data_IF_514811833328
#
_entry.id   IF_514811833328
#
_cell.length_a   1.000
_cell.length_b   1.000
_cell.length_c   1.000
_cell.angle_alpha   90.00
_cell.angle_beta   90.00
_cell.angle_gamma   90.00
#
_symmetry.space_group_name_H-M   'P 1'
#
loop_
_entity.id
_entity.type
_entity.pdbx_description
1 polymer ?
#
# COMPACT_ATOMS: atom_id res chain seq x y z
N UNK A 1 -54.97 -25.93 48.53
CA UNK A 1 -53.63 -26.59 47.95
C UNK A 1 -53.32 -25.91 46.85
N UNK A 2 -51.51 -25.16 46.78
CA UNK A 2 -51.66 -23.95 45.72
C UNK A 2 -51.03 -24.43 44.24
N UNK A 3 -50.81 -25.10 43.40
CA UNK A 3 -50.07 -25.74 42.17
C UNK A 3 -49.33 -24.02 41.51
N UNK A 4 -47.72 -24.62 41.72
CA UNK A 4 -46.91 -23.36 41.22
C UNK A 4 -46.91 -23.82 39.91
N UNK A 5 -47.31 -23.42 38.74
CA UNK A 5 -46.74 -23.43 37.36
C UNK A 5 -45.56 -22.59 36.88
N UNK A 6 -44.41 -23.16 36.91
CA UNK A 6 -43.12 -22.30 36.89
C UNK A 6 -43.25 -22.37 35.31
N UNK A 7 -43.27 -21.31 34.91
CA UNK A 7 -42.83 -20.48 33.11
C UNK A 7 -41.45 -20.30 33.24
N UNK A 8 -40.46 -21.29 32.99
CA UNK A 8 -39.48 -21.06 32.14
C UNK A 8 -39.71 -20.46 30.87
N UNK A 9 -39.32 -19.23 30.67
CA UNK A 9 -39.12 -18.71 29.67
C UNK A 9 -37.80 -18.83 29.21
N UNK A 10 -37.48 -19.74 28.11
CA UNK A 10 -36.25 -19.77 27.39
C UNK A 10 -36.11 -18.10 26.39
N UNK A 11 -35.95 -17.66 26.82
CA UNK A 11 -35.05 -16.67 25.86
C UNK A 11 -34.16 -17.06 24.98
N UNK A 12 -34.16 -17.20 23.97
CA UNK A 12 -33.20 -18.00 22.75
C UNK A 12 -32.70 -16.64 22.51
N UNK A 13 -31.38 -16.38 22.65
CA UNK A 13 -30.42 -15.46 22.32
C UNK A 13 -30.31 -15.42 21.08
N UNK A 14 -31.09 -15.13 19.86
CA UNK A 14 -31.12 -15.56 18.27
C UNK A 14 -29.74 -14.01 18.06
N UNK A 15 -28.33 -14.95 18.09
CA UNK A 15 -27.89 -14.47 17.91
C UNK A 15 -27.23 -14.14 16.33
N UNK A 16 -27.61 -12.94 15.89
CA UNK A 16 -27.74 -12.78 14.64
C UNK A 16 -26.24 -12.35 14.67
N UNK A 17 -25.51 -13.20 13.76
CA UNK A 17 -23.89 -13.28 13.17
C UNK A 17 -24.40 -12.07 12.51
N UNK A 18 -23.52 -10.85 12.43
CA UNK A 18 -23.11 -9.83 11.38
C UNK A 18 -22.46 -10.54 10.33
N UNK A 19 -22.72 -11.28 9.53
CA UNK A 19 -21.00 -11.72 8.50
C UNK A 19 -21.03 -10.24 7.44
N UNK A 20 -20.27 -9.89 8.18
CA UNK A 20 -19.79 -8.22 7.29
C UNK A 20 -18.92 -8.74 6.42
N UNK A 21 -19.19 -9.20 5.42
CA UNK A 21 -18.32 -9.91 4.16
C UNK A 21 -17.57 -8.78 4.04
N UNK A 22 -16.56 -8.12 4.00
CA UNK A 22 -16.26 -7.23 3.88
C UNK A 22 -15.21 -7.76 2.44
N UNK A 23 -15.76 -6.95 1.35
CA UNK A 23 -15.12 -7.38 0.11
C UNK A 23 -13.89 -7.16 0.01
N UNK A 24 -12.96 -7.35 -0.18
CA UNK A 24 -11.55 -7.33 -0.03
C UNK A 24 -10.96 -6.51 -0.91
N UNK A 25 -11.00 -5.69 -0.78
CA UNK A 25 -10.51 -3.93 -1.70
C UNK A 25 -8.97 -4.52 -2.01
N UNK A 26 -8.83 -4.41 -2.96
CA UNK A 26 -7.41 -4.40 -3.58
C UNK A 26 -6.65 -2.73 -4.08
N UNK A 27 -5.73 -2.84 -4.18
CA UNK A 27 -4.95 -2.04 -4.00
C UNK A 27 -3.87 -2.03 -5.16
N UNK A 28 -3.32 -0.91 -6.26
CA UNK A 28 -1.93 -0.67 -6.99
C UNK A 28 -1.53 0.41 -6.28
N UNK A 29 -0.43 0.35 -6.45
CA UNK A 29 0.17 1.66 -6.38
C UNK A 29 1.29 2.27 -7.77
N UNK A 30 1.08 3.03 -8.84
CA UNK A 30 2.15 3.55 -9.71
C UNK A 30 3.36 4.05 -9.20
N UNK A 31 4.43 3.96 -9.96
CA UNK A 31 5.51 5.04 -9.63
C UNK A 31 6.18 5.26 -10.75
N UNK A 32 6.26 6.92 -10.96
CA UNK A 32 6.62 7.54 -11.78
C UNK A 32 8.24 7.89 -11.76
N UNK A 33 8.67 7.64 -12.54
CA UNK A 33 10.70 7.62 -12.51
C UNK A 33 10.72 8.49 -13.61
N UNK A 34 11.73 9.72 -13.17
CA UNK A 34 12.01 10.31 -14.02
C UNK A 34 13.79 10.54 -14.17
N UNK A 35 14.39 10.60 -14.99
CA UNK A 35 16.25 11.06 -15.28
C UNK A 35 16.27 12.19 -14.69
N UNK A 36 17.37 12.01 -14.15
CA UNK A 36 18.02 13.54 -13.69
C UNK A 36 19.33 13.55 -14.69
N UNK A 37 19.75 14.99 -14.75
CA UNK A 37 20.70 15.26 -15.48
C UNK A 37 22.22 14.69 -14.99
N UNK A 38 22.25 13.73 -13.74
CA UNK A 38 23.10 13.08 -13.43
C UNK A 38 23.44 11.71 -13.44
N UNK A 39 22.56 11.09 -14.77
CA UNK A 39 22.39 9.94 -14.97
C UNK A 39 21.92 8.93 -13.97
N UNK A 40 21.55 9.38 -12.92
CA UNK A 40 20.48 9.19 -11.76
C UNK A 40 19.04 8.75 -12.52
N UNK A 41 18.35 8.12 -11.93
CA UNK A 41 16.62 7.79 -11.72
C UNK A 41 15.68 8.70 -10.58
N UNK A 42 14.76 9.41 -10.63
CA UNK A 42 14.53 9.49 -9.22
C UNK A 42 13.01 9.29 -9.82
N UNK A 43 12.76 8.79 -8.36
CA UNK A 43 10.73 8.87 -8.82
C UNK A 43 10.20 9.71 -7.75
N UNK A 44 9.31 10.11 -8.48
CA UNK A 44 9.31 11.65 -8.57
C UNK A 44 8.19 11.84 -7.99
N UNK A 45 7.09 10.75 -7.94
CA UNK A 45 5.76 10.72 -7.64
C UNK A 45 5.08 9.69 -7.31
N UNK A 46 4.42 9.37 -6.85
CA UNK A 46 2.94 7.45 -6.82
C UNK A 46 2.06 7.85 -7.34
N UNK A 47 0.81 7.35 -7.51
CA UNK A 47 -0.33 7.06 -7.81
C UNK A 47 -1.38 5.61 -7.33
N UNK A 48 -2.19 5.74 -6.77
CA UNK A 48 -2.86 4.26 -6.17
C UNK A 48 -4.03 4.40 -6.45
N UNK A 49 -4.56 3.23 -6.46
CA UNK A 49 -6.32 3.05 -7.00
C UNK A 49 -6.46 1.85 -6.19
N UNK A 50 -8.07 1.89 -6.13
CA UNK A 50 -8.53 0.59 -5.33
C UNK A 50 -10.22 0.51 -5.26
N UNK A 51 -10.05 -0.64 -5.82
CA UNK A 51 -11.79 -1.05 -5.80
C UNK A 51 -11.99 -2.32 -5.18
N UNK A 52 -12.84 -2.56 -5.00
CA UNK A 52 -13.58 -3.90 -4.27
C UNK A 52 -13.80 -5.27 -4.92
N UNK A 53 -13.81 -4.71 -6.41
CA UNK A 53 -14.74 -6.29 -7.44
C UNK A 53 -13.41 -6.27 -8.44
N UNK A 54 -12.25 -5.45 -9.20
CA UNK A 54 -11.24 -5.21 -10.11
C UNK A 54 -10.70 -7.04 -9.57
N UNK A 55 -10.59 -7.34 -11.55
CA UNK A 55 -9.10 -8.15 -11.09
C UNK A 55 -7.66 -7.55 -10.97
N UNK A 56 -7.05 -8.21 -10.61
CA UNK A 56 -5.46 -8.05 -10.30
C UNK A 56 -5.23 -7.00 -11.24
N UNK A 57 -4.74 -7.47 -12.53
CA UNK A 57 -4.46 -7.42 -14.14
C UNK A 57 -4.89 -6.00 -14.61
N UNK A 58 -6.33 -5.88 -13.85
CA UNK A 58 -7.27 -4.75 -14.90
C UNK A 58 -6.62 -3.17 -13.70
N UNK A 59 -6.75 -3.27 -12.41
CA UNK A 59 -6.23 -2.96 -11.14
C UNK A 59 -5.02 -2.25 -11.22
N UNK A 60 -4.02 -2.86 -11.80
CA UNK A 60 -2.50 -2.79 -12.07
C UNK A 60 -2.22 -2.00 -13.44
N UNK A 61 -3.44 -2.17 -14.26
CA UNK A 61 -3.61 -1.25 -15.74
C UNK A 61 -3.78 0.37 -15.71
N UNK A 62 -5.42 0.28 -14.59
CA UNK A 62 -6.05 1.45 -14.16
C UNK A 62 -4.80 2.47 -13.62
N UNK A 63 -3.94 1.60 -12.52
CA UNK A 63 -2.76 2.99 -11.51
C UNK A 63 -2.05 3.41 -12.68
N UNK A 64 -1.52 2.28 -13.32
CA UNK A 64 -0.42 2.77 -14.44
C UNK A 64 -1.14 3.76 -15.40
N UNK A 65 -2.23 3.99 -16.05
CA UNK A 65 -2.87 4.77 -17.05
C UNK A 65 -3.03 5.94 -16.12
N UNK A 66 -3.81 6.04 -14.88
CA UNK A 66 -3.27 6.96 -14.26
C UNK A 66 -2.67 7.75 -13.68
N UNK A 67 -1.59 7.29 -13.25
CA UNK A 67 0.23 8.03 -13.83
C UNK A 67 0.70 7.99 -14.89
N UNK A 68 0.70 7.46 -15.87
CA UNK A 68 0.74 8.45 -17.12
C UNK A 68 -0.01 9.37 -17.86
N UNK A 69 -1.57 9.40 -17.21
CA UNK A 69 -2.35 10.65 -17.08
C UNK A 69 -1.51 11.95 -17.01
N UNK A 70 -1.18 11.58 -15.48
CA UNK A 70 -0.70 12.67 -14.34
C UNK A 70 0.99 13.27 -14.57
N UNK A 71 1.09 12.06 -15.26
CA UNK A 71 3.22 12.36 -15.24
C UNK A 71 3.49 12.24 -16.39
N UNK A 72 2.75 12.52 -17.69
CA UNK A 72 2.94 12.41 -18.69
C UNK A 72 4.58 12.49 -19.90
N UNK A 73 5.05 12.94 -18.82
CA UNK A 73 6.56 13.97 -19.68
C UNK A 73 7.66 12.59 -18.72
N UNK A 74 6.97 11.76 -18.56
CA UNK A 74 8.27 11.19 -17.52
C UNK A 74 8.58 9.29 -17.94
N UNK A 75 9.68 9.09 -18.46
CA UNK A 75 10.31 8.22 -19.02
C UNK A 75 9.85 6.55 -18.45
N UNK A 76 9.63 6.60 -17.49
CA UNK A 76 8.93 4.67 -17.23
C UNK A 76 8.02 5.10 -15.87
N UNK A 77 6.95 3.82 -15.42
CA UNK A 77 6.37 3.99 -14.77
C UNK A 77 6.06 2.19 -14.37
N UNK A 78 6.35 2.19 -12.88
CA UNK A 78 6.44 0.80 -12.08
C UNK A 78 5.30 1.07 -11.81
N UNK A 79 4.46 -0.40 -11.63
CA UNK A 79 3.56 -0.88 -10.80
C UNK A 79 3.64 -1.97 -9.51
N UNK A 80 2.76 -1.54 -8.10
CA UNK A 80 2.96 -3.12 -7.65
C UNK A 80 1.30 -3.07 -6.98
N UNK A 81 0.87 -3.93 -6.51
CA UNK A 81 -0.23 -4.34 -6.11
C UNK A 81 -0.53 -5.40 -5.07
N UNK A 82 -1.47 -4.77 -4.08
CA UNK A 82 -1.85 -5.59 -2.78
C UNK A 82 -2.71 -6.91 -3.06
N UNK A 83 -2.34 -8.18 -2.86
CA UNK A 83 -3.37 -9.48 -3.09
C UNK A 83 -4.38 -8.90 -2.09
N UNK A 84 -5.37 -10.18 -2.07
CA UNK A 84 -6.43 -9.97 -1.56
C UNK A 84 -5.98 -10.99 0.40
N UNK A 85 -6.13 -10.34 1.08
CA UNK A 85 -5.78 -10.09 2.37
C UNK A 85 -5.07 -8.76 3.20
N UNK A 86 -4.36 -8.52 2.30
CA UNK A 86 -3.55 -7.05 2.82
C UNK A 86 -5.02 -6.11 3.60
N UNK A 87 -4.47 -6.03 4.48
CA UNK A 87 -4.89 -4.44 5.51
C UNK A 87 -4.18 -3.35 5.13
N UNK A 88 -2.63 -3.07 5.23
CA UNK A 88 -1.68 -2.29 5.27
C UNK A 88 -1.51 -1.57 4.04
N UNK A 89 -1.24 -0.45 3.68
CA UNK A 89 -0.61 -0.27 2.58
C UNK A 89 0.54 1.03 3.40
N UNK A 90 1.78 0.86 3.21
CA UNK A 90 3.00 1.84 3.67
C UNK A 90 3.92 2.06 2.05
N UNK A 91 3.75 3.76 2.00
CA UNK A 91 5.05 4.04 1.22
C UNK A 91 6.36 4.94 1.93
N UNK A 92 6.72 4.52 1.82
CA UNK A 92 8.11 5.14 2.65
C UNK A 92 8.82 6.23 0.80
N UNK A 93 9.50 7.37 0.91
CA UNK A 93 10.15 7.79 0.38
C UNK A 93 11.71 8.02 1.05
N UNK A 94 12.55 7.97 0.12
CA UNK A 94 14.28 8.55 0.78
C UNK A 94 14.66 9.72 0.06
N UNK A 95 15.37 10.30 0.40
CA UNK A 95 16.42 11.36 -0.14
C UNK A 95 18.03 11.09 -0.20
N UNK A 96 18.19 10.59 -1.46
CA UNK A 96 19.92 10.91 -1.80
C UNK A 96 20.73 12.24 -2.42
N UNK A 97 21.12 12.63 -1.28
CA UNK A 97 22.56 13.23 -2.59
C UNK A 97 23.56 13.50 -2.71
N UNK A 98 23.94 13.26 -3.75
CA UNK A 98 24.83 12.39 -4.22
C UNK A 98 25.82 13.73 -5.52
N UNK A 99 26.40 13.83 -5.80
CA UNK A 99 27.76 15.04 -6.27
C UNK A 99 26.91 16.51 -6.72
N UNK A 100 26.38 16.94 -5.73
CA UNK A 100 25.00 17.91 -5.52
C UNK A 100 23.77 17.76 -6.37
N UNK A 101 23.37 16.47 -6.70
CA UNK A 101 21.97 16.03 -7.29
C UNK A 101 20.86 15.17 -5.69
N UNK A 102 19.94 15.38 -6.23
CA UNK A 102 18.99 15.23 -5.44
C UNK A 102 18.56 13.90 -5.73
N UNK A 103 18.19 12.45 -5.33
CA UNK A 103 17.21 11.52 -6.17
C UNK A 103 16.25 11.53 -5.24
N UNK A 104 15.17 11.17 -5.60
CA UNK A 104 14.03 10.67 -4.67
C UNK A 104 13.70 9.34 -5.06
N UNK A 105 13.42 8.09 -4.25
CA UNK A 105 13.37 6.85 -4.28
C UNK A 105 12.33 6.37 -3.54
N UNK A 106 11.00 5.72 -3.76
CA UNK A 106 9.64 5.14 -3.41
C UNK A 106 10.06 3.82 -3.00
N UNK A 107 9.68 3.15 -1.40
CA UNK A 107 9.33 2.11 -1.25
C UNK A 107 7.65 2.14 -0.66
N UNK A 108 7.67 0.98 -1.27
CA UNK A 108 5.67 0.25 -0.74
C UNK A 108 5.60 -1.24 -0.75
N UNK A 109 4.86 -1.38 0.37
CA UNK A 109 4.94 -2.21 1.24
C UNK A 109 3.52 -2.79 1.41
N UNK A 110 2.61 -3.76 1.49
CA UNK A 110 1.56 -4.46 1.51
C UNK A 110 1.29 -5.78 2.68
N UNK A 111 0.71 -5.24 3.47
CA UNK A 111 0.49 -6.36 4.78
C UNK A 111 -0.60 -6.73 5.26
N UNK A 112 -1.12 -7.99 5.98
CA UNK A 112 -1.94 -7.61 7.32
C UNK A 112 -1.85 -7.08 8.58
N UNK A 113 -0.34 -6.52 8.97
CA UNK A 113 -0.17 -5.49 10.14
C UNK A 113 0.75 -4.67 9.48
N UNK A 114 1.18 -3.86 10.63
CA UNK A 114 1.88 -2.05 10.17
C UNK A 114 3.19 -2.81 9.87
N UNK A 115 4.04 -3.56 10.58
CA UNK A 115 5.14 -3.88 10.68
C UNK A 115 5.79 -4.71 9.91
N UNK A 116 4.82 -5.38 9.13
CA UNK A 116 5.48 -6.01 8.20
C UNK A 116 5.22 -5.56 6.58
N UNK A 117 4.51 -4.64 6.99
CA UNK A 117 4.15 -3.78 5.85
C UNK A 117 5.29 -2.48 5.40
N UNK A 118 5.83 -2.26 6.49
CA UNK A 118 6.95 -1.35 6.77
C UNK A 118 8.50 -2.01 6.13
N UNK A 119 9.05 -3.43 6.94
CA UNK A 119 9.14 -3.95 6.24
C UNK A 119 9.44 -4.20 4.92
N UNK A 120 8.21 -4.82 4.31
CA UNK A 120 8.35 -5.02 2.47
C UNK A 120 8.85 -3.42 2.17
N UNK A 121 7.96 -2.33 2.54
CA UNK A 121 8.59 -0.91 2.19
C UNK A 121 10.22 -0.68 1.85
N UNK A 122 10.42 -1.16 3.21
CA UNK A 122 11.68 -1.25 2.94
C UNK A 122 12.63 -1.85 2.38
N UNK A 123 12.46 -3.30 2.42
CA UNK A 123 13.09 -4.45 0.99
C UNK A 123 12.54 -3.56 -0.25
N UNK A 124 11.66 -3.03 -0.45
CA UNK A 124 11.36 -2.66 -1.62
C UNK A 124 12.59 -1.65 -2.18
N UNK A 125 12.73 -0.30 -1.00
CA UNK A 125 13.12 0.47 -0.73
C UNK A 125 14.96 -0.05 -1.42
N UNK A 126 15.34 -0.85 -0.57
CA UNK A 126 16.34 -1.15 -0.36
C UNK A 126 16.88 -2.17 -1.96
N UNK A 127 16.17 -2.91 -2.09
CA UNK A 127 16.38 -3.30 -3.55
C UNK A 127 15.86 -2.87 -4.59
N UNK A 128 15.50 -1.36 -4.71
CA UNK A 128 15.91 -0.35 -5.80
C UNK A 128 17.42 0.40 -5.79
N UNK A 129 17.45 0.79 -4.68
CA UNK A 129 19.03 1.29 -4.24
C UNK A 129 19.67 0.31 -3.24
N UNK A 130 20.85 -0.21 -3.80
CA UNK A 130 21.53 -1.32 -2.52
C UNK A 130 22.24 -0.11 -1.61
N UNK A 131 22.61 0.77 -2.25
CA UNK A 131 23.28 2.00 -1.18
C UNK A 131 22.65 2.56 -0.29
N UNK A 132 21.32 1.80 0.45
CA UNK A 132 20.96 2.27 1.17
C UNK A 132 21.53 1.59 2.56
N UNK A 133 22.13 2.52 3.10
CA UNK A 133 22.50 2.63 4.26
C UNK A 133 21.99 2.87 5.55
N UNK A 134 21.46 2.91 6.80
CA UNK A 134 20.65 3.25 7.91
C UNK A 134 21.93 4.47 8.48
N UNK A 135 22.88 4.59 8.03
CA UNK A 135 24.19 5.61 8.54
C UNK A 135 24.10 7.13 7.50
N UNK A 136 23.28 6.81 6.36
CA UNK A 136 23.90 7.93 5.56
C UNK A 136 22.58 9.18 5.05
N UNK A 137 21.61 9.40 6.38
CA UNK A 137 21.54 10.51 6.47
C UNK A 137 19.87 10.43 5.50
N UNK A 138 18.54 9.48 5.49
CA UNK A 138 17.96 9.96 4.96
C UNK A 138 16.23 10.04 5.92
N UNK A 139 15.48 10.91 5.31
CA UNK A 139 14.02 11.11 5.85
C UNK A 139 13.02 10.26 4.86
N UNK A 140 13.12 9.16 6.15
CA UNK A 140 11.45 8.14 6.07
C UNK A 140 10.46 9.15 6.04
N UNK A 141 9.84 9.31 4.89
CA UNK A 141 8.06 9.61 5.37
C UNK A 141 7.49 8.76 5.03
N UNK A 142 6.47 8.51 6.04
CA UNK A 142 5.60 7.41 6.14
C UNK A 142 4.43 7.95 5.87
N UNK A 143 3.22 7.22 4.87
CA UNK A 143 2.18 7.56 4.56
C UNK A 143 1.44 6.28 5.05
N UNK A 144 0.71 6.40 5.91
CA UNK A 144 -0.31 5.06 6.14
C UNK A 144 -1.52 5.46 5.53
N UNK A 145 -2.10 4.32 5.11
CA UNK A 145 -3.47 4.31 4.55
C UNK A 145 -4.15 3.04 5.42
N UNK A 146 -5.27 3.39 6.09
CA UNK A 146 -6.14 2.64 6.88
C UNK A 146 -5.88 2.22 8.45
#
# INVERSE_FOLDING_TARGET
MKTLKIIVTLSLIVGFTFNKVFAQQKVAVAIAKKETSCGSSTDLGYYWYSSPSQKIYELKSEAKKSAENKYSDYESIESKVAYSGCTYMIIISARISKNGCTITTYGVGFANDKSSALDQAIRHLTGRNWSWKKSDGYTIAEEKFF
#
